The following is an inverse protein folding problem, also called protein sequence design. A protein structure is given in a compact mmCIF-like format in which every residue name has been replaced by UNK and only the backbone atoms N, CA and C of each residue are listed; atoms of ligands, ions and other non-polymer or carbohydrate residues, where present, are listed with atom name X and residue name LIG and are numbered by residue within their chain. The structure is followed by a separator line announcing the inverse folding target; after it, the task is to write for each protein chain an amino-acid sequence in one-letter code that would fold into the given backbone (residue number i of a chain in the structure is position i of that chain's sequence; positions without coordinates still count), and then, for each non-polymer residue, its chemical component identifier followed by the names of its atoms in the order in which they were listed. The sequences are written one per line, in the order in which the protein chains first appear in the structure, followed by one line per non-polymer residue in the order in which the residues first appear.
data_IF_804687630023
#
_entry.id   IF_804687630023
#
_cell.length_a   1.000
_cell.length_b   1.000
_cell.length_c   1.000
_cell.angle_alpha   90.00
_cell.angle_beta   90.00
_cell.angle_gamma   90.00
#
_symmetry.space_group_name_H-M   'P 1'
#
loop_
_entity.id
_entity.type
_entity.pdbx_description
1 polymer ?
#
# COMPACT_ATOMS: atom_id res chain seq x y z
N UNK A 1 5.65 6.88 -14.34
CA UNK A 1 4.81 6.16 -12.96
C UNK A 1 5.39 5.44 -11.92
N UNK A 2 5.16 6.01 -10.86
CA UNK A 2 6.26 4.99 -9.64
C UNK A 2 5.13 4.64 -9.16
N UNK A 3 5.08 2.61 -8.79
CA UNK A 3 4.51 1.79 -8.29
C UNK A 3 5.14 1.60 -7.16
N UNK A 4 4.57 1.39 -6.06
CA UNK A 4 4.79 0.97 -4.85
C UNK A 4 3.94 0.30 -3.88
N UNK A 5 4.73 -0.71 -3.03
CA UNK A 5 3.46 -1.82 -2.26
C UNK A 5 3.24 -0.65 -1.37
N UNK A 6 1.95 -1.46 -0.34
CA UNK A 6 0.84 -0.83 0.39
C UNK A 6 1.93 -0.26 1.65
N UNK A 7 2.95 -1.57 1.92
CA UNK A 7 3.86 -0.52 3.41
C UNK A 7 4.84 0.58 2.52
N UNK A 8 5.43 0.61 1.58
CA UNK A 8 6.11 2.00 1.00
C UNK A 8 4.90 3.02 0.90
N UNK A 9 3.98 2.90 0.54
CA UNK A 9 2.72 3.65 0.21
C UNK A 9 2.10 4.06 1.50
N UNK A 10 2.34 4.01 2.39
CA UNK A 10 1.50 3.99 3.97
C UNK A 10 2.75 4.75 4.52
N UNK A 11 4.19 4.45 4.39
CA UNK A 11 5.15 5.07 4.50
C UNK A 11 5.53 6.51 3.94
N UNK A 12 5.57 6.39 2.56
CA UNK A 12 5.44 7.76 2.02
C UNK A 12 4.08 8.68 2.22
N UNK A 13 2.99 8.59 2.74
CA UNK A 13 2.06 9.29 3.62
C UNK A 13 2.33 9.99 5.31
N UNK A 14 3.30 8.52 5.50
CA UNK A 14 3.64 8.83 7.24
C UNK A 14 2.46 8.29 8.03
N UNK A 15 1.70 7.37 7.55
CA UNK A 15 0.77 6.59 8.95
C UNK A 15 1.55 5.51 9.11
N UNK A 16 1.04 5.27 10.79
CA UNK A 16 1.04 3.83 11.25
C UNK A 16 0.45 3.19 10.64
N UNK A 17 0.69 1.79 10.93
CA UNK A 17 -0.39 0.61 10.83
C UNK A 17 -1.87 0.74 11.40
N UNK A 18 -1.68 1.56 12.25
CA UNK A 18 -3.15 1.89 13.49
C UNK A 18 -4.06 2.87 12.74
N UNK A 19 -3.02 4.37 12.40
CA UNK A 19 -3.71 5.37 11.88
C UNK A 19 -4.30 5.11 10.26
N UNK A 20 -3.72 4.19 9.61
CA UNK A 20 -4.07 3.65 8.60
C UNK A 20 -5.20 2.65 8.57
N UNK A 21 -5.55 1.64 9.26
CA UNK A 21 -6.79 0.54 10.01
C UNK A 21 -7.56 1.82 10.48
N UNK A 22 -7.47 2.36 10.66
CA UNK A 22 -8.84 3.84 11.35
C UNK A 22 -8.78 4.37 10.19
N UNK A 23 -8.26 5.03 9.57
CA UNK A 23 -8.78 5.75 8.20
C UNK A 23 -9.47 4.81 7.41
N UNK A 24 -9.23 3.36 7.09
CA UNK A 24 -10.04 2.50 6.22
C UNK A 24 -11.14 1.58 7.26
N UNK A 25 -11.48 2.39 8.27
CA UNK A 25 -12.54 1.72 9.50
C UNK A 25 -12.23 -0.33 9.42
N UNK A 26 -11.09 -0.40 9.36
CA UNK A 26 -11.10 -1.63 9.53
C UNK A 26 -10.21 -2.02 10.74
N UNK A 27 -9.81 -3.23 11.46
CA UNK A 27 -9.25 -3.67 12.33
C UNK A 27 -7.87 -3.61 12.30
N UNK A 28 -7.20 -3.26 12.79
CA UNK A 28 -5.36 -3.46 13.04
C UNK A 28 -4.99 -4.68 12.15
N UNK A 29 -5.46 -5.71 12.90
CA UNK A 29 -5.28 -6.84 12.49
C UNK A 29 -5.50 -7.16 10.52
N UNK A 30 -7.17 -7.01 10.07
CA UNK A 30 -7.22 -6.87 9.01
C UNK A 30 -6.27 -6.19 7.76
N UNK A 31 -6.17 -4.72 8.71
CA UNK A 31 -4.56 -4.32 7.52
C UNK A 31 -3.00 -4.44 7.50
N UNK A 32 -2.85 -5.10 8.74
CA UNK A 32 -1.59 -5.59 8.94
C UNK A 32 -1.82 -7.39 8.12
N UNK A 33 -2.84 -7.83 7.64
CA UNK A 33 -2.89 -8.78 6.69
C UNK A 33 -2.82 -8.31 5.46
N UNK A 34 -3.56 -7.81 5.13
CA UNK A 34 -3.20 -7.07 3.81
C UNK A 34 -1.64 -6.79 3.53
N UNK A 35 -0.92 -5.39 4.33
CA UNK A 35 0.12 -5.89 3.91
C UNK A 35 0.93 -6.77 4.25
N UNK A 36 1.08 -8.28 4.59
CA UNK A 36 1.45 -9.57 4.92
C UNK A 36 1.41 -9.75 3.85
N UNK A 37 0.00 -10.22 3.03
CA UNK A 37 -0.82 -10.83 2.08
C UNK A 37 -1.09 -10.05 1.18
N UNK A 38 -0.14 -8.68 0.35
CA UNK A 38 -1.01 -8.10 -0.57
C UNK A 38 -1.92 -8.75 -1.80
N UNK A 39 -1.46 -9.67 -2.18
CA UNK A 39 -2.06 -10.43 -3.10
C UNK A 39 -3.53 -11.46 -3.17
N UNK A 40 -3.83 -11.28 -1.32
CA UNK A 40 -5.38 -11.97 -1.04
C UNK A 40 -6.32 -10.24 -0.97
N UNK A 41 -5.66 -9.47 -1.74
CA UNK A 41 -5.99 -8.00 -1.54
C UNK A 41 -7.72 -8.06 -2.52
N UNK A 42 -8.66 -7.76 -1.96
CA UNK A 42 -9.84 -7.92 -2.88
C UNK A 42 -10.31 -6.44 -3.54
N UNK A 43 -10.88 -6.65 -4.94
CA UNK A 43 -11.05 -5.42 -5.42
C UNK A 43 -11.81 -4.22 -4.63
N UNK A 44 -12.72 -4.53 -3.88
CA UNK A 44 -13.08 -3.67 -3.25
C UNK A 44 -12.04 -3.10 -1.87
N UNK A 45 -10.96 -4.12 -1.16
CA UNK A 45 -10.34 -3.21 -0.58
C UNK A 45 -9.40 -2.53 -1.39
N UNK A 46 -8.82 -2.75 -2.85
CA UNK A 46 -7.92 -2.16 -3.44
C UNK A 46 -8.27 -0.79 -3.40
N UNK A 47 -9.82 -1.04 -3.87
CA UNK A 47 -10.61 0.76 -4.23
C UNK A 47 -9.96 1.48 -2.73
N UNK A 48 -10.73 0.93 -1.51
CA UNK A 48 -10.15 1.61 -0.46
C UNK A 48 -9.52 2.09 -0.15
N UNK A 49 -8.00 1.22 -0.66
CA UNK A 49 -6.91 1.55 -0.25
C UNK A 49 -6.35 2.93 -1.46
N UNK A 50 -6.23 2.30 -2.70
CA UNK A 50 -6.41 3.79 -3.38
C UNK A 50 -6.61 5.15 -2.90
N UNK A 51 -8.05 4.94 -3.02
CA UNK A 51 -9.16 6.53 -2.15
C UNK A 51 -8.20 6.92 -1.03
N UNK A 52 -7.96 5.68 -0.24
CA UNK A 52 -7.03 6.47 1.26
C UNK A 52 -5.60 6.60 1.26
N UNK A 53 -5.17 6.17 0.03
CA UNK A 53 -3.83 6.51 -0.23
C UNK A 53 -3.50 7.85 -1.40
N UNK A 54 -4.49 7.85 -1.67
CA UNK A 54 -5.23 8.72 -3.23
C UNK A 54 -3.84 8.92 -4.12
N UNK A 55 -4.16 7.55 -4.77
CA UNK A 55 -2.80 7.14 -5.58
C UNK A 55 -4.59 6.54 -6.49
N UNK A 56 -3.36 5.68 -7.51
CA UNK A 56 -4.13 4.96 -8.60
C UNK A 56 -4.24 3.64 -8.06
N UNK A 57 -5.01 2.84 -8.32
CA UNK A 57 -4.98 0.83 -8.21
C UNK A 57 -3.86 0.95 -9.17
N UNK A 58 -3.55 1.47 -10.24
CA UNK A 58 -2.44 0.40 -10.69
C UNK A 58 -1.23 0.75 -10.46
N UNK A 59 -0.90 2.01 -9.53
CA UNK A 59 -0.01 2.46 -8.70
C UNK A 59 0.40 1.84 -7.25
N UNK A 60 -0.82 0.81 -6.99
CA UNK A 60 -0.12 -0.34 -6.28
C UNK A 60 0.25 -1.56 -6.20
N UNK A 61 1.20 -1.74 -6.05
CA UNK A 61 2.15 -3.49 -6.12
C UNK A 61 1.02 -4.26 -5.74
N UNK A 62 0.23 -5.26 -5.48
CA UNK A 62 -0.50 -6.52 -5.31
C UNK A 62 0.50 -7.63 -5.19
N UNK A 63 1.37 -7.75 -5.40
CA UNK A 63 1.47 -9.66 -6.22
C UNK A 63 2.96 -9.44 -5.48
N UNK A 64 3.76 -8.63 -4.90
CA UNK A 64 5.26 -8.47 -4.71
C UNK A 64 5.29 -8.22 -2.90
N UNK A 65 5.20 -9.04 -2.32
CA UNK A 65 5.63 -9.09 -0.54
C UNK A 65 6.66 -8.10 -0.12
N UNK A 66 8.01 -8.03 -0.64
CA UNK A 66 9.01 -7.72 -0.39
C UNK A 66 8.85 -5.71 -1.09
N UNK A 67 9.07 -5.15 0.03
CA UNK A 67 9.25 -3.29 -0.31
C UNK A 67 10.67 -3.37 -0.88
N UNK A 68 11.21 -2.87 -2.03
CA UNK A 68 12.36 -2.25 -2.65
C UNK A 68 12.24 -0.39 -2.14
N UNK A 69 13.07 -0.38 -0.87
CA UNK A 69 13.51 0.62 -0.57
C UNK A 69 13.91 1.70 -1.23
N UNK A 70 14.31 1.17 -2.51
CA UNK A 70 15.12 1.99 -3.50
C UNK A 70 13.92 3.10 -3.79
N UNK A 71 13.78 3.64 -2.79
CA UNK A 71 12.64 4.98 -3.34
C UNK A 71 13.66 6.57 -4.06
N UNK A 72 13.86 6.19 -5.03
CA UNK A 72 14.46 7.40 -5.80
C UNK A 72 15.27 7.36 -7.32
N UNK A 73 15.92 5.93 -6.78
CA UNK A 73 16.47 5.61 -8.21
C UNK A 73 16.00 5.30 -9.56
N UNK A 74 15.74 6.50 -10.20
CA UNK A 74 15.16 6.22 -11.77
C UNK A 74 17.12 6.41 -12.36
N UNK A 75 17.11 5.13 -12.48
CA UNK A 75 18.08 4.34 -13.45
C UNK A 75 18.05 5.22 -14.91
N UNK A 76 18.52 7.22 -14.51
CA UNK A 76 18.50 7.29 -16.43
C UNK A 76 19.70 6.93 -16.95
N UNK A 77 19.68 5.50 -17.62
CA UNK A 77 20.21 5.08 -18.68
C UNK A 77 19.85 4.48 -19.78
#
# INVERSE_FOLDING_TARGET
MVRRTLREWRAYRKYTKSAMAAKLGIHNSTYKRIEDYPEKTTFEEAVKLAEALECQISEIIFFEGNPNFMLGEVLLV
#
